data_IF_223193432396
#
_entry.id   IF_223193432396
#
_cell.length_a   1.000
_cell.length_b   1.000
_cell.length_c   1.000
_cell.angle_alpha   90.00
_cell.angle_beta   90.00
_cell.angle_gamma   90.00
#
_symmetry.space_group_name_H-M   'P 1'
#
loop_
_entity.id
_entity.type
_entity.pdbx_description
1 polymer ?
#
# COMPACT_ATOMS: atom_id res chain seq x y z
N UNK A 1 -22.87 23.59 -29.82
CA UNK A 1 -22.38 22.12 -29.59
C UNK A 1 -22.22 21.76 -28.52
N UNK A 2 -23.42 21.68 -27.44
CA UNK A 2 -23.61 20.80 -26.47
C UNK A 2 -22.32 19.68 -26.22
N UNK A 3 -20.93 19.50 -25.51
CA UNK A 3 -20.08 18.69 -25.15
C UNK A 3 -20.65 18.38 -23.94
N UNK A 4 -21.87 16.56 -24.23
CA UNK A 4 -21.95 16.06 -23.05
C UNK A 4 -20.32 15.68 -22.43
N UNK A 5 -20.46 16.26 -21.01
CA UNK A 5 -19.34 15.83 -20.30
C UNK A 5 -19.48 14.62 -19.97
N UNK A 6 -18.13 13.35 -20.06
CA UNK A 6 -18.35 12.27 -19.79
C UNK A 6 -17.88 11.94 -18.43
N UNK A 7 -19.35 11.93 -17.52
CA UNK A 7 -19.45 11.51 -15.85
C UNK A 7 -18.49 10.59 -15.80
N UNK A 8 -17.49 10.46 -14.89
CA UNK A 8 -16.34 9.79 -14.39
C UNK A 8 -17.11 8.82 -13.68
N UNK A 9 -16.48 7.69 -13.27
CA UNK A 9 -17.16 7.11 -12.42
C UNK A 9 -15.97 6.47 -11.14
N UNK A 10 -16.05 6.27 -10.01
CA UNK A 10 -15.22 5.37 -8.73
C UNK A 10 -15.98 3.66 -8.62
N UNK A 11 -15.27 2.85 -9.23
CA UNK A 11 -15.55 1.45 -9.21
C UNK A 11 -14.58 1.18 -8.20
N UNK A 12 -14.79 0.41 -6.94
CA UNK A 12 -13.76 -0.44 -6.14
C UNK A 12 -14.49 -1.59 -6.22
N UNK A 13 -13.81 -2.69 -6.30
CA UNK A 13 -13.67 -4.30 -6.38
C UNK A 13 -13.06 -4.95 -5.24
N UNK A 14 -13.58 -4.77 -4.06
CA UNK A 14 -13.11 -5.61 -2.55
C UNK A 14 -13.20 -7.12 -2.44
N UNK A 15 -12.80 -7.80 -2.57
CA UNK A 15 -13.53 -9.47 -1.98
C UNK A 15 -12.65 -10.17 -0.64
N UNK A 16 -12.93 -9.43 0.56
CA UNK A 16 -11.90 -9.42 1.66
C UNK A 16 -11.63 -10.82 1.74
N UNK A 17 -12.63 -11.34 2.09
CA UNK A 17 -12.58 -12.61 2.78
C UNK A 17 -12.15 -13.54 1.65
N UNK A 18 -11.46 -13.92 0.41
CA UNK A 18 -11.50 -14.71 -0.82
C UNK A 18 -9.90 -14.21 -1.03
N UNK A 19 -8.95 -15.12 -0.07
CA UNK A 19 -7.89 -15.42 -0.72
C UNK A 19 -7.62 -16.26 -1.75
N UNK A 20 -6.65 -16.27 -2.37
CA UNK A 20 -6.43 -16.70 -3.61
C UNK A 20 -5.06 -17.22 -3.46
N UNK A 21 -4.83 -18.30 -4.56
CA UNK A 21 -3.20 -18.67 -4.81
C UNK A 21 -2.81 -17.05 -5.80
N UNK A 22 -1.45 -17.39 -5.82
CA UNK A 22 -0.07 -16.47 -6.46
C UNK A 22 -0.53 -16.39 -8.23
N UNK A 23 -1.21 -17.74 -8.31
CA UNK A 23 -1.40 -17.73 -10.11
C UNK A 23 -2.88 -16.90 -10.55
N UNK A 24 -3.64 -17.50 -9.71
CA UNK A 24 -5.05 -16.71 -9.61
C UNK A 24 -4.79 -14.85 -9.33
N UNK A 25 -3.85 -14.88 -8.42
CA UNK A 25 -4.10 -13.05 -8.51
C UNK A 25 -3.19 -12.53 -9.75
N UNK A 26 -2.34 -13.28 -10.28
CA UNK A 26 -1.57 -12.84 -11.49
C UNK A 26 -2.91 -13.10 -12.61
N UNK A 27 -3.60 -13.98 -12.81
CA UNK A 27 -4.56 -13.95 -13.66
C UNK A 27 -5.76 -12.68 -13.49
N UNK A 28 -5.87 -12.87 -12.29
CA UNK A 28 -7.03 -11.19 -12.31
C UNK A 28 -6.28 -10.15 -12.47
N UNK A 29 -5.44 -9.77 -11.96
CA UNK A 29 -4.24 -8.54 -12.68
C UNK A 29 -4.58 -8.52 -14.24
N UNK A 30 -3.55 -9.46 -14.57
CA UNK A 30 -3.57 -10.06 -16.60
C UNK A 30 -5.52 -9.48 -16.88
N UNK A 31 -6.30 -9.68 -16.42
CA UNK A 31 -7.57 -9.08 -17.15
C UNK A 31 -7.95 -8.20 -16.83
N UNK A 32 -7.35 -7.03 -15.76
CA UNK A 32 -7.50 -5.64 -16.10
C UNK A 32 -7.09 -4.98 -17.44
N UNK A 33 -8.07 -4.42 -18.26
CA UNK A 33 -8.12 -3.55 -19.48
C UNK A 33 -7.47 -2.40 -19.35
N UNK A 34 -6.01 -2.35 -20.11
CA UNK A 34 -5.59 -0.73 -20.47
C UNK A 34 -4.11 -0.81 -19.11
N UNK A 35 -3.63 0.46 -19.33
CA UNK A 35 -2.39 0.33 -18.09
C UNK A 35 -2.64 0.21 -16.64
N UNK A 36 -2.07 -0.38 -15.78
CA UNK A 36 -2.94 -0.51 -14.56
C UNK A 36 -1.32 0.10 -13.55
N UNK A 37 -1.59 0.34 -12.66
CA UNK A 37 -0.64 0.45 -11.51
C UNK A 37 -0.62 -0.62 -10.12
N UNK A 38 0.61 -0.96 -9.97
CA UNK A 38 0.07 -2.16 -8.99
C UNK A 38 1.02 -2.60 -7.69
N UNK A 39 -0.41 -2.38 -6.49
CA UNK A 39 0.92 -1.99 -5.25
C UNK A 39 1.00 -3.58 -4.19
N UNK A 40 2.49 -3.53 -4.41
CA UNK A 40 3.08 -4.61 -3.55
C UNK A 40 3.00 -4.41 -2.06
N UNK A 41 2.70 -4.52 -1.20
CA UNK A 41 4.18 -4.49 0.01
C UNK A 41 4.99 -6.16 0.40
N UNK A 42 5.88 -5.17 -0.06
CA UNK A 42 7.19 -5.40 -0.55
C UNK A 42 8.16 -6.06 0.88
N UNK A 43 8.39 -4.58 1.60
CA UNK A 43 9.84 -5.00 2.19
C UNK A 43 9.53 -4.21 3.86
N UNK A 44 9.28 -4.70 4.79
CA UNK A 44 9.77 -4.48 5.88
C UNK A 44 10.73 -3.74 6.79
N UNK A 45 10.52 -3.11 8.06
CA UNK A 45 11.17 -2.61 8.39
C UNK A 45 12.56 -3.02 8.66
N UNK A 46 12.71 -4.53 9.04
CA UNK A 46 13.52 -6.02 8.90
C UNK A 46 14.08 -6.28 7.90
N UNK A 47 13.88 -5.95 6.50
CA UNK A 47 13.79 -6.81 5.17
C UNK A 47 12.66 -7.29 5.01
N UNK A 48 12.69 -8.01 4.12
CA UNK A 48 11.45 -9.87 4.03
C UNK A 48 12.03 -10.81 4.05
N UNK A 49 11.58 -11.76 4.60
CA UNK A 49 12.02 -13.35 4.85
C UNK A 49 12.75 -13.82 3.80
N UNK A 50 13.76 -14.39 3.29
CA UNK A 50 14.37 -15.25 2.20
C UNK A 50 12.96 -15.70 1.40
N UNK A 51 12.92 -16.49 1.97
CA UNK A 51 11.13 -16.96 1.56
C UNK A 51 10.16 -16.53 1.02
N UNK A 52 9.95 -15.01 1.95
CA UNK A 52 8.83 -14.48 1.07
C UNK A 52 9.50 -13.96 0.02
N UNK A 53 10.61 -13.47 -0.19
CA UNK A 53 11.41 -12.69 -1.26
C UNK A 53 11.28 -13.43 -2.28
N UNK A 54 11.74 -14.81 -2.31
CA UNK A 54 11.71 -15.52 -3.49
C UNK A 54 10.20 -15.78 -4.40
N UNK A 55 9.03 -16.06 -2.89
CA UNK A 55 7.61 -16.31 -3.28
C UNK A 55 7.06 -15.25 -4.14
N UNK A 56 7.22 -13.53 -3.49
CA UNK A 56 6.88 -12.46 -4.31
C UNK A 56 7.22 -12.56 -5.69
N UNK A 57 9.23 -12.69 -5.52
CA UNK A 57 9.64 -12.79 -6.53
C UNK A 57 8.93 -13.71 -7.88
N UNK A 58 9.06 -14.84 -7.78
CA UNK A 58 8.91 -15.83 -8.53
C UNK A 58 7.80 -15.93 -8.95
N UNK A 59 6.88 -15.74 -7.95
CA UNK A 59 5.11 -16.44 -8.08
C UNK A 59 4.36 -15.12 -8.17
N UNK A 60 4.60 -13.80 -8.35
CA UNK A 60 3.81 -12.62 -8.33
C UNK A 60 4.57 -11.81 -9.40
N UNK A 61 5.42 -11.08 -8.64
CA UNK A 61 6.50 -9.89 -9.84
C UNK A 61 6.58 -10.56 -11.09
N UNK A 62 7.61 -12.03 -11.07
CA UNK A 62 7.89 -11.96 -12.28
C UNK A 62 6.81 -12.64 -13.26
N UNK A 63 5.93 -13.71 -12.98
CA UNK A 63 5.19 -13.64 -13.79
C UNK A 63 3.89 -12.62 -14.22
N UNK A 64 3.58 -11.45 -13.41
CA UNK A 64 2.85 -10.01 -13.63
C UNK A 64 3.84 -9.93 -14.72
N UNK A 65 5.24 -9.09 -14.66
CA UNK A 65 5.56 -8.80 -15.97
C UNK A 65 5.48 -9.60 -17.06
N UNK A 66 5.34 -10.61 -17.03
CA UNK A 66 5.44 -11.34 -18.33
C UNK A 66 4.36 -11.46 -19.02
N UNK A 67 2.77 -11.25 -17.84
CA UNK A 67 1.68 -11.71 -18.14
C UNK A 67 1.24 -10.30 -19.13
N UNK A 68 1.80 -9.23 -18.62
CA UNK A 68 1.01 -7.83 -18.79
C UNK A 68 2.19 -6.61 -18.69
N UNK A 69 2.33 -6.72 -20.24
CA UNK A 69 3.44 -5.53 -20.38
C UNK A 69 3.14 -4.41 -20.19
N UNK A 70 1.63 -3.64 -19.44
CA UNK A 70 1.27 -2.25 -19.62
C UNK A 70 1.31 -1.93 -17.86
N UNK A 71 1.64 -2.70 -16.78
CA UNK A 71 1.79 -2.39 -15.60
C UNK A 71 3.27 -1.62 -15.48
N UNK A 72 2.55 -0.77 -14.38
CA UNK A 72 3.58 -0.77 -13.12
C UNK A 72 3.50 -0.74 -12.03
N UNK A 73 4.33 -1.81 -11.53
CA UNK A 73 4.72 -2.90 -10.32
C UNK A 73 4.97 -1.83 -9.34
N UNK A 74 4.41 -1.13 -8.03
CA UNK A 74 5.22 -0.03 -7.40
C UNK A 74 5.01 -1.35 -5.55
N UNK A 75 6.53 -1.23 -5.61
CA UNK A 75 6.97 -2.28 -4.77
C UNK A 75 6.80 -1.22 -3.42
N UNK A 76 6.41 -1.19 -2.22
CA UNK A 76 6.15 -0.60 -1.39
C UNK A 76 6.75 -1.12 0.05
N UNK A 77 8.07 0.00 0.22
CA UNK A 77 8.55 -0.19 1.51
C UNK A 77 7.75 0.53 2.64
N UNK A 78 7.45 -0.54 3.59
CA UNK A 78 7.07 -0.10 4.92
C UNK A 78 7.87 -0.21 5.98
N UNK A 79 8.97 0.27 5.94
CA UNK A 79 9.92 0.47 6.75
C UNK A 79 8.86 1.69 7.95
N UNK A 80 8.61 2.21 7.85
CA UNK A 80 8.62 3.19 8.67
C UNK A 80 7.15 3.36 9.84
N UNK A 81 6.57 1.81 8.94
CA UNK A 81 5.83 1.30 9.95
C UNK A 81 6.26 0.45 11.23
N UNK A 82 7.30 0.61 11.34
CA UNK A 82 8.13 -0.04 12.32
C UNK A 82 8.01 1.42 13.57
N UNK A 83 7.60 2.63 13.04
CA UNK A 83 7.50 3.84 14.22
C UNK A 83 8.75 4.08 14.92
N UNK A 84 9.78 3.65 14.55
CA UNK A 84 11.20 4.25 15.02
C UNK A 84 11.84 5.57 15.37
N UNK A 85 11.20 5.88 14.48
CA UNK A 85 11.54 7.63 13.91
C UNK A 85 9.87 8.64 13.96
N UNK A 86 10.40 10.03 14.57
CA UNK A 86 9.54 11.03 14.17
C UNK A 86 8.98 10.89 13.18
N UNK A 87 7.64 11.32 12.42
CA UNK A 87 7.14 11.89 11.14
C UNK A 87 8.38 12.84 10.38
N UNK A 88 8.48 13.64 10.97
CA UNK A 88 9.50 14.96 10.83
C UNK A 88 11.12 14.36 10.19
N UNK A 89 11.50 13.02 10.94
CA UNK A 89 12.77 11.94 10.51
C UNK A 89 12.81 11.45 9.41
N UNK A 90 11.67 11.32 8.88
CA UNK A 90 11.26 10.14 7.81
C UNK A 90 11.92 10.89 6.53
N UNK A 91 12.37 9.92 5.52
CA UNK A 91 12.47 10.53 4.43
C UNK A 91 11.79 9.64 3.14
N UNK A 92 11.43 10.58 2.05
CA UNK A 92 10.72 9.23 1.17
C UNK A 92 12.18 8.21 0.10
N UNK A 93 13.18 9.23 0.09
CA UNK A 93 14.31 7.83 -0.37
C UNK A 93 14.74 6.73 1.15
N UNK A 94 14.51 5.53 0.86
CA UNK A 94 14.86 4.55 1.62
C UNK A 94 16.12 3.44 0.78
N UNK A 95 16.69 2.76 1.62
CA UNK A 95 17.48 1.92 0.71
C UNK A 95 16.82 1.20 -0.58
N UNK A 96 15.50 0.63 -0.31
CA UNK A 96 14.67 -0.05 -1.38
C UNK A 96 14.54 1.07 -2.34
N UNK A 97 13.86 2.28 -2.41
CA UNK A 97 13.66 3.01 -3.26
C UNK A 97 15.19 3.24 -3.66
N UNK A 98 16.36 3.91 -3.39
CA UNK A 98 17.35 4.02 -3.87
C UNK A 98 18.05 2.89 -4.55
N UNK A 99 17.64 1.84 -4.39
CA UNK A 99 17.96 0.74 -5.22
C UNK A 99 17.11 0.45 -6.45
N UNK A 100 15.93 0.72 -6.29
CA UNK A 100 15.11 0.37 -7.29
C UNK A 100 15.11 1.40 -8.69
N UNK A 101 15.26 2.14 -8.35
CA UNK A 101 15.86 3.42 -8.94
C UNK A 101 16.68 2.88 -9.90
N UNK A 102 17.99 2.89 -9.20
CA UNK A 102 19.47 2.22 -10.00
C UNK A 102 18.87 1.08 -11.18
N UNK A 103 17.88 0.14 -10.56
CA UNK A 103 17.45 -0.97 -11.78
C UNK A 103 17.07 -0.55 -13.16
N UNK A 104 16.32 0.51 -13.53
CA UNK A 104 15.96 1.47 -14.42
C UNK A 104 15.07 0.66 -15.56
N UNK A 105 14.41 -0.42 -14.58
CA UNK A 105 13.05 -0.95 -14.88
C UNK A 105 11.77 -0.14 -15.03
N UNK A 106 11.84 0.60 -16.32
CA UNK A 106 10.75 1.54 -16.56
C UNK A 106 9.09 1.32 -15.99
N UNK A 107 9.32 -0.36 -15.85
CA UNK A 107 7.83 -0.96 -14.95
C UNK A 107 7.44 -1.22 -13.70
N UNK A 108 9.21 -1.15 -13.16
CA UNK A 108 8.96 -1.25 -11.66
C UNK A 108 9.28 0.35 -10.81
N UNK A 109 8.72 0.47 -10.26
CA UNK A 109 8.98 1.39 -9.29
C UNK A 109 8.79 1.13 -7.78
N UNK A 110 9.45 2.15 -6.47
CA UNK A 110 8.72 1.96 -5.25
C UNK A 110 8.46 2.96 -4.95
N UNK A 111 7.88 3.09 -3.59
CA UNK A 111 7.70 4.16 -2.63
C UNK A 111 7.74 3.67 -0.93
N UNK A 112 8.21 4.46 -0.51
CA UNK A 112 8.13 4.67 0.75
C UNK A 112 6.86 5.01 1.83
N UNK A 113 6.93 4.32 2.71
CA UNK A 113 5.16 4.63 3.65
C UNK A 113 5.77 6.08 4.40
N UNK A 114 6.59 6.35 4.42
CA UNK A 114 7.31 8.08 5.15
C UNK A 114 6.31 8.79 3.75
N UNK A 115 6.19 8.70 3.44
CA UNK A 115 5.03 9.33 2.08
C UNK A 115 4.07 9.84 2.42
N UNK A 116 3.54 8.62 2.67
CA UNK A 116 1.53 8.29 3.90
C UNK A 116 2.23 9.15 5.07
N UNK A 117 3.02 9.54 5.53
CA UNK A 117 3.40 9.77 7.19
C UNK A 117 3.22 11.50 6.88
N UNK A 118 3.82 11.86 6.16
CA UNK A 118 4.14 12.98 5.75
C UNK A 118 3.13 13.62 5.06
N UNK A 119 1.86 12.45 4.18
CA UNK A 119 0.81 13.27 3.80
C UNK A 119 0.02 13.68 4.94
N UNK A 120 -0.26 12.42 5.88
CA UNK A 120 -0.71 12.88 7.25
C UNK A 120 -1.04 13.89 7.86
N UNK A 121 0.31 14.56 7.82
CA UNK A 121 1.22 15.20 8.53
C UNK A 121 0.68 16.86 7.88
N UNK A 122 0.62 16.69 6.60
CA UNK A 122 0.39 18.26 5.59
C UNK A 122 -1.37 18.54 5.76
N UNK A 123 -1.90 17.70 6.03
CA UNK A 123 -3.25 18.05 6.22
C UNK A 123 -3.47 18.83 7.38
N UNK A 124 -4.52 19.97 6.86
CA UNK A 124 -4.75 20.83 7.72
C UNK A 124 -6.61 20.73 8.30
N UNK A 125 -6.73 20.94 9.61
CA UNK A 125 -8.15 21.31 10.49
C UNK A 125 -9.74 21.79 9.72
N UNK A 126 -9.26 22.86 8.74
CA UNK A 126 -10.03 24.11 7.85
C UNK A 126 -10.18 22.80 6.67
N UNK A 127 -9.74 21.66 6.25
CA UNK A 127 -9.75 21.25 5.15
C UNK A 127 -11.11 20.66 5.29
N UNK A 128 -11.45 19.95 4.46
CA UNK A 128 -12.77 19.22 4.22
C UNK A 128 -12.97 17.97 4.18
N UNK A 129 -11.58 17.10 3.60
CA UNK A 129 -10.82 15.98 3.55
C UNK A 129 -10.80 15.53 5.23
N UNK A 130 -9.76 16.57 5.90
CA UNK A 130 -9.35 16.46 7.30
C UNK A 130 -10.92 15.87 7.93
N UNK A 131 -11.81 16.49 8.03
CA UNK A 131 -13.35 16.23 8.61
C UNK A 131 -13.82 15.24 8.29
N UNK A 132 -13.87 14.79 7.12
CA UNK A 132 -14.22 13.51 6.82
C UNK A 132 -13.70 12.49 7.26
N UNK A 133 -12.18 12.54 7.07
CA UNK A 133 -11.52 11.31 7.34
C UNK A 133 -11.49 10.83 9.33
N UNK A 134 -11.24 12.55 9.75
CA UNK A 134 -11.66 12.59 11.37
C UNK A 134 -12.51 11.51 11.78
N UNK A 135 -14.03 12.49 10.88
CA UNK A 135 -15.13 11.88 11.92
C UNK A 135 -15.70 10.30 11.09
N UNK A 136 -14.77 9.87 10.36
CA UNK A 136 -14.38 8.36 10.05
C UNK A 136 -13.79 7.26 10.53
N UNK A 137 -13.26 8.40 10.67
CA UNK A 137 -11.60 7.45 12.33
C UNK A 137 -13.02 7.39 13.73
N UNK A 138 -13.38 8.61 14.14
CA UNK A 138 -14.06 8.36 15.29
C UNK A 138 -15.07 7.47 15.22
N UNK A 139 -15.47 7.33 14.16
CA UNK A 139 -16.79 6.38 14.30
C UNK A 139 -16.54 4.91 14.02
N UNK A 140 -15.47 4.50 13.51
CA UNK A 140 -15.38 3.18 12.55
C UNK A 140 -14.91 2.51 13.83
N UNK A 141 -15.59 2.07 14.59
CA UNK A 141 -15.76 0.82 15.97
C UNK A 141 -15.01 -0.39 15.55
N UNK A 142 -15.29 -0.90 14.08
CA UNK A 142 -14.86 -2.06 13.65
C UNK A 142 -13.33 -2.15 13.33
N UNK A 143 -12.91 -0.91 12.89
CA UNK A 143 -11.22 -0.51 12.68
C UNK A 143 -10.73 -0.29 13.84
N UNK A 144 -11.33 -0.17 15.64
CA UNK A 144 -10.99 -0.31 16.72
C UNK A 144 -11.08 -1.51 17.33
N UNK A 145 -11.82 -2.54 17.33
CA UNK A 145 -11.49 -3.59 17.27
C UNK A 145 -10.75 -4.52 17.02
N UNK A 146 -10.64 -4.53 15.61
CA UNK A 146 -9.46 -4.91 14.98
C UNK A 146 -8.00 -4.71 15.30
N UNK A 147 -7.75 -3.37 15.99
CA UNK A 147 -6.42 -2.75 16.21
C UNK A 147 -5.96 -3.50 17.93
N UNK A 148 -7.19 -3.59 18.62
CA UNK A 148 -7.35 -4.13 20.19
C UNK A 148 -6.67 -5.13 20.48
N UNK A 149 -6.59 -6.11 19.08
CA UNK A 149 -5.48 -7.28 19.53
C UNK A 149 -4.27 -7.04 19.55
N UNK A 150 -3.81 -6.19 18.92
CA UNK A 150 -2.42 -5.59 19.04
C UNK A 150 -1.64 -5.31 20.80
N UNK A 151 -0.54 -5.37 20.68
CA UNK A 151 0.34 -5.14 22.37
C UNK A 151 0.74 -3.50 22.09
N UNK A 152 0.58 -3.35 23.11
CA UNK A 152 0.71 -1.47 23.17
C UNK A 152 2.01 -1.41 22.43
N UNK A 153 2.38 -0.22 21.92
CA UNK A 153 4.08 -0.05 21.93
C UNK A 153 4.27 1.41 22.90
N UNK A 154 3.67 1.67 23.84
CA UNK A 154 3.22 2.91 24.85
C UNK A 154 3.64 4.29 24.33
N UNK A 155 3.38 4.15 22.78
CA UNK A 155 4.18 5.72 22.00
C UNK A 155 2.15 5.89 22.00
N UNK A 156 1.76 7.16 21.71
CA UNK A 156 0.57 7.54 21.18
C UNK A 156 1.08 8.79 19.54
N UNK A 157 0.13 8.75 18.83
CA UNK A 157 0.18 9.20 17.85
C UNK A 157 0.96 10.55 17.66
N UNK A 158 0.02 11.03 18.47
CA UNK A 158 0.79 12.55 18.82
C UNK A 158 2.27 12.84 19.03
N UNK A 159 2.51 12.17 20.14
CA UNK A 159 4.26 12.35 19.84
C UNK A 159 5.02 11.48 18.77
N UNK A 160 4.14 10.98 18.24
CA UNK A 160 4.90 10.87 16.92
C UNK A 160 5.27 11.29 15.95
N UNK A 161 3.68 12.28 15.74
CA UNK A 161 3.88 13.55 14.61
C UNK A 161 4.01 14.53 14.94
N UNK A 162 4.56 15.09 16.31
CA UNK A 162 5.05 16.04 16.91
C UNK A 162 4.14 16.94 17.41
N UNK A 163 3.38 16.60 18.36
CA UNK A 163 2.01 17.62 18.78
C UNK A 163 1.58 18.77 17.64
N UNK A 164 2.10 18.28 16.32
CA UNK A 164 1.51 19.31 15.12
C UNK A 164 -0.10 18.61 14.89
N UNK A 165 -0.71 19.37 13.72
CA UNK A 165 -1.81 19.36 13.04
C UNK A 165 -1.81 17.69 11.95
N UNK A 166 -2.43 16.68 12.29
CA UNK A 166 -2.61 15.29 11.59
C UNK A 166 -4.26 14.66 11.28
N UNK A 167 -4.01 14.14 9.96
CA UNK A 167 -5.23 13.68 9.25
C UNK A 167 -6.01 12.82 10.46
N UNK A 168 -4.72 12.45 10.93
CA UNK A 168 -5.19 11.40 12.30
C UNK A 168 -5.70 11.87 13.58
N UNK A 169 -5.66 13.43 13.98
CA UNK A 169 -6.10 13.88 14.79
C UNK A 169 -7.11 13.12 15.93
N UNK A 170 -8.48 12.57 15.16
CA UNK A 170 -9.48 11.93 16.07
C UNK A 170 -9.15 10.46 16.75
N UNK A 171 -7.78 10.15 16.47
CA UNK A 171 -7.25 8.87 16.93
C UNK A 171 -5.68 9.08 17.76
N UNK A 172 -5.50 10.86 17.88
CA UNK A 172 -4.17 11.26 18.16
C UNK A 172 -3.41 10.79 19.88
N UNK A 173 -4.64 10.45 20.49
CA UNK A 173 -4.32 9.78 21.67
C UNK A 173 -4.43 8.59 21.97
N UNK A 174 -4.25 7.64 21.08
CA UNK A 174 -4.01 6.32 21.11
C UNK A 174 -3.05 6.12 20.67
N UNK A 175 -2.68 5.01 21.33
CA UNK A 175 -1.31 3.99 21.13
C UNK A 175 -1.30 3.89 19.79
N UNK A 176 0.08 3.82 19.02
CA UNK A 176 0.17 3.73 17.56
C UNK A 176 0.13 2.15 17.58
N UNK A 177 0.80 0.96 17.75
CA UNK A 177 -0.06 -0.32 17.84
C UNK A 177 -1.36 -0.38 17.58
N UNK A 178 -2.08 0.16 18.22
CA UNK A 178 -3.91 0.42 18.80
C UNK A 178 -4.39 1.00 17.69
N UNK A 179 -3.83 2.30 16.66
CA UNK A 179 -3.99 3.03 15.93
C UNK A 179 -3.76 1.99 14.51
N UNK A 180 -3.06 1.05 14.62
CA UNK A 180 -2.43 0.34 12.86
C UNK A 180 -3.60 0.31 12.00
N UNK A 181 -5.12 -0.37 12.27
CA UNK A 181 -6.16 -0.53 11.50
C UNK A 181 -6.45 0.91 10.74
N UNK A 182 -6.58 1.52 11.58
CA UNK A 182 -7.74 2.65 11.56
C UNK A 182 -5.64 3.47 10.14
N UNK A 183 -4.72 3.60 10.32
CA UNK A 183 -3.75 4.53 9.55
C UNK A 183 -3.68 3.56 8.50
N UNK A 184 -3.83 2.13 8.25
CA UNK A 184 -3.74 1.35 6.82
C UNK A 184 -4.83 1.51 6.49
N UNK A 185 -6.27 2.23 6.51
CA UNK A 185 -6.96 2.81 5.90
C UNK A 185 -7.13 3.69 5.44
N UNK A 186 -6.49 4.33 6.10
CA UNK A 186 -6.00 5.73 5.80
C UNK A 186 -5.16 5.79 4.37
N UNK A 187 -4.00 4.86 4.62
CA UNK A 187 -2.70 4.71 3.75
C UNK A 187 -3.50 4.01 2.18
N UNK A 188 -4.41 3.27 2.62
CA UNK A 188 -5.20 2.84 1.26
C UNK A 188 -5.60 3.81 0.19
N UNK A 189 -6.47 4.98 1.08
CA UNK A 189 -6.75 6.17 0.19
C UNK A 189 -5.83 7.09 -0.46
N UNK A 190 -4.57 7.36 0.21
CA UNK A 190 -3.51 8.08 0.31
C UNK A 190 -3.07 7.43 -1.48
N UNK A 191 -3.16 5.74 -1.36
CA UNK A 191 -2.23 5.46 -2.55
C UNK A 191 -3.33 5.73 -3.39
N UNK A 192 -4.44 5.48 -3.69
CA UNK A 192 -5.26 5.83 -4.92
C UNK A 192 -5.49 7.49 -5.42
N UNK A 193 -5.45 8.19 -3.69
CA UNK A 193 -5.39 9.55 -4.56
C UNK A 193 -4.35 10.18 -5.12
N UNK A 194 -3.22 9.37 -4.69
CA UNK A 194 -1.68 9.72 -5.76
C UNK A 194 -1.87 9.33 -7.40
N UNK A 195 -2.59 8.39 -7.55
CA UNK A 195 -2.92 7.95 -8.65
C UNK A 195 -3.83 8.61 -9.03
N UNK A 196 -4.94 9.25 -8.63
CA UNK A 196 -5.56 10.71 -9.36
C UNK A 196 -5.66 11.71 -9.76
N UNK A 197 -4.30 11.84 -9.10
CA UNK A 197 -3.56 13.58 -8.68
C UNK A 197 -2.79 13.10 -10.25
N UNK A 198 -1.80 12.16 -10.21
CA UNK A 198 -1.13 12.07 -11.28
C UNK A 198 -2.08 11.80 -13.04
N UNK A 199 -3.14 11.28 -12.50
CA UNK A 199 -3.57 11.20 -13.62
C UNK A 199 -4.44 12.48 -14.31
N UNK A 200 -5.12 13.21 -13.50
CA UNK A 200 -5.35 14.61 -13.00
C UNK A 200 -4.30 15.56 -14.28
N UNK A 201 -3.02 15.66 -13.82
CA UNK A 201 -2.02 16.54 -14.07
C UNK A 201 -1.30 15.59 -15.31
N UNK A 202 -1.92 14.54 -15.92
CA UNK A 202 -1.16 13.88 -17.26
C UNK A 202 -2.65 14.10 -18.31
N UNK A 203 -3.45 14.64 -17.85
CA UNK A 203 -5.12 14.42 -18.72
C UNK A 203 -5.36 13.15 -18.84
N UNK A 204 -5.51 12.16 -18.14
CA UNK A 204 -5.74 10.56 -18.07
C UNK A 204 -7.20 10.36 -17.19
N UNK A 205 -8.30 9.95 -18.35
CA UNK A 205 -9.39 9.70 -17.73
C UNK A 205 -9.72 8.25 -17.11
N UNK A 206 -8.61 7.65 -16.72
CA UNK A 206 -8.76 6.03 -16.70
C UNK A 206 -7.80 5.71 -15.42
N UNK A 207 -8.02 5.86 -14.34
CA UNK A 207 -7.04 5.08 -13.11
C UNK A 207 -7.00 3.64 -13.00
N UNK A 208 -6.62 2.69 -12.95
CA UNK A 208 -6.47 1.61 -12.43
C UNK A 208 -5.68 1.20 -11.53
N UNK A 209 -5.99 0.25 -10.69
CA UNK A 209 -4.83 0.38 -9.21
C UNK A 209 -5.54 -1.30 -8.60
N UNK A 210 -4.31 -1.67 -8.52
CA UNK A 210 -4.84 -3.10 -8.05
C UNK A 210 -3.70 -3.54 -6.50
N UNK A 211 -4.34 -3.72 -5.39
CA UNK A 211 -3.95 -4.18 -4.52
C UNK A 211 -3.38 -5.53 -4.20
N UNK A 212 -2.47 -6.03 -4.39
CA UNK A 212 -1.80 -7.59 -4.26
C UNK A 212 -1.11 -7.65 -2.72
N UNK A 213 -2.08 -7.81 -1.57
CA UNK A 213 -2.01 -7.83 -0.52
C UNK A 213 -1.79 -9.55 0.20
N UNK A 214 -1.22 -9.42 1.23
CA UNK A 214 -0.97 -11.10 2.02
C UNK A 214 -2.55 -10.88 2.39
N UNK A 215 -2.71 -12.40 2.93
CA UNK A 215 -3.84 -12.88 3.21
C UNK A 215 -4.16 -12.51 4.71
N UNK A 216 -5.76 -11.64 5.16
CA UNK A 216 -6.02 -11.12 6.24
C UNK A 216 -6.17 -9.38 5.73
N UNK A 217 -5.75 -9.29 5.28
CA UNK A 217 -5.14 -7.38 5.02
C UNK A 217 -6.64 -6.69 4.38
N UNK A 218 -7.47 -7.44 4.18
CA UNK A 218 -8.75 -7.36 3.09
C UNK A 218 -9.47 -6.69 4.65
N UNK A 219 -9.40 -7.24 6.15
CA UNK A 219 -10.16 -6.75 7.13
C UNK A 219 -10.19 -5.02 7.19
N UNK A 220 -9.32 -4.37 7.03
CA UNK A 220 -9.17 -2.60 7.26
C UNK A 220 -10.18 -2.52 5.94
N UNK A 221 -10.48 -2.60 5.17
CA UNK A 221 -10.92 -2.24 3.58
C UNK A 221 -12.40 -2.22 3.46
N UNK A 222 -12.98 -3.29 4.73
CA UNK A 222 -14.41 -3.12 4.30
C UNK A 222 -15.53 -2.62 4.25
N UNK A 223 -15.37 -1.11 4.04
CA UNK A 223 -16.11 -0.10 3.93
C UNK A 223 -15.52 1.02 3.07
N UNK A 224 -14.41 0.39 2.31
CA UNK A 224 -13.40 1.39 1.42
C UNK A 224 -14.14 1.67 0.14
N UNK A 225 -15.20 0.92 -0.21
CA UNK A 225 -15.98 1.15 -1.41
C UNK A 225 -17.07 2.50 -1.21
N UNK A 226 -17.21 2.78 -0.08
CA UNK A 226 -18.18 3.84 0.56
C UNK A 226 -17.25 5.26 0.43
N UNK A 227 -16.58 5.15 1.36
CA UNK A 227 -15.43 5.78 1.79
C UNK A 227 -14.86 6.95 0.69
N UNK A 228 -14.11 5.93 -0.14
CA UNK A 228 -13.02 6.27 -1.28
C UNK A 228 -13.66 7.48 -1.66
N UNK A 229 -14.60 7.20 -2.32
CA UNK A 229 -15.14 8.30 -3.56
C UNK A 229 -15.55 9.18 -2.86
N UNK A 230 -16.29 9.37 -1.54
CA UNK A 230 -16.38 10.62 -1.25
C UNK A 230 -15.00 11.67 -0.35
N UNK A 231 -13.90 10.79 0.07
CA UNK A 231 -12.81 11.32 0.06
C UNK A 231 -12.02 11.94 -0.94
N UNK A 232 -12.19 11.44 -2.09
CA UNK A 232 -11.39 11.68 -3.20
C UNK A 232 -12.47 12.84 -3.55
N UNK A 233 -13.61 12.72 -3.98
CA UNK A 233 -14.28 14.09 -4.16
C UNK A 233 -14.33 15.69 -3.01
N UNK A 234 -14.04 15.11 -1.81
CA UNK A 234 -13.49 15.88 -0.77
C UNK A 234 -12.47 16.47 -1.08
N UNK A 235 -10.96 15.89 -1.68
CA UNK A 235 -9.95 16.05 -1.27
C UNK A 235 -9.58 16.69 -3.10
N UNK A 236 -9.75 16.63 -4.09
CA UNK A 236 -10.00 16.74 -5.53
C UNK A 236 -10.54 17.44 -6.25
N UNK A 237 -11.79 17.99 -5.45
CA UNK A 237 -12.94 18.48 -6.43
C UNK A 237 -13.62 17.96 -7.21
N UNK A 238 -14.24 18.77 -7.94
CA UNK A 238 -14.73 18.03 -9.17
C UNK A 238 -13.79 17.81 -10.40
N UNK A 239 -12.87 18.39 -10.69
CA UNK A 239 -11.84 17.32 -11.35
C UNK A 239 -11.73 15.64 -11.35
N UNK A 240 -11.75 14.99 -10.29
CA UNK A 240 -11.77 13.67 -9.66
C UNK A 240 -13.51 12.78 -10.63
N UNK A 241 -14.53 13.91 -11.22
CA UNK A 241 -15.39 13.70 -11.75
C UNK A 241 -15.13 13.60 -13.50
N UNK A 242 -14.24 13.91 -13.49
CA UNK A 242 -13.63 13.61 -14.89
C UNK A 242 -12.98 11.99 -15.08
N UNK A 243 -12.48 11.30 -13.88
CA UNK A 243 -11.77 9.97 -13.60
C UNK A 243 -12.81 9.02 -13.52
N UNK A 244 -12.24 7.75 -14.22
CA UNK A 244 -12.70 6.33 -14.18
C UNK A 244 -11.84 5.84 -13.56
N UNK A 245 -12.30 5.65 -12.09
CA UNK A 245 -11.29 5.16 -11.14
C UNK A 245 -11.92 3.66 -10.92
N UNK A 246 -10.61 2.42 -11.27
CA UNK A 246 -10.96 1.25 -10.56
C UNK A 246 -9.95 0.59 -9.99
N UNK A 247 -10.34 0.53 -8.27
CA UNK A 247 -9.64 -0.26 -7.65
C UNK A 247 -10.20 -1.62 -7.33
N UNK A 248 -9.13 -2.40 -7.73
CA UNK A 248 -9.06 -3.69 -7.50
C UNK A 248 -8.08 -4.54 -5.67
N UNK A 249 -8.93 -5.11 -4.91
CA UNK A 249 -8.05 -5.35 -4.16
C UNK A 249 -8.01 -6.98 -3.98
N UNK A 250 -6.78 -7.59 -4.33
CA UNK A 250 -6.43 -8.99 -4.34
C UNK A 250 -5.60 -9.56 -3.08
N UNK A 251 -6.07 -10.54 -2.55
CA UNK A 251 -5.52 -11.27 -1.34
C UNK A 251 -4.64 -12.60 -1.54
N UNK A 252 -3.37 -12.61 -1.34
CA UNK A 252 -3.21 -13.85 -1.64
C UNK A 252 -2.48 -14.57 0.10
N UNK A 253 -2.20 -16.00 -0.56
CA UNK A 253 -1.30 -16.55 0.95
C UNK A 253 -0.07 -16.95 0.36
N UNK A 254 0.78 -17.01 1.34
CA UNK A 254 2.45 -17.55 0.85
C UNK A 254 2.22 -18.89 1.18
N UNK A 255 3.21 -19.39 0.59
CA UNK A 255 2.83 -20.93 0.54
C UNK A 255 3.64 -21.79 1.70
N UNK A 256 4.71 -20.92 2.32
CA UNK A 256 5.29 -21.18 3.79
C UNK A 256 4.97 -20.47 4.58
N UNK A 257 3.68 -20.08 4.89
CA UNK A 257 2.36 -19.65 6.03
C UNK A 257 2.93 -18.13 6.06
N UNK A 258 2.47 -17.51 7.23
CA UNK A 258 2.91 -16.30 7.88
C UNK A 258 4.13 -15.44 8.14
N UNK A 259 4.79 -16.71 8.07
CA UNK A 259 6.61 -16.18 8.43
C UNK A 259 7.52 -15.41 7.45
N UNK A 260 6.54 -15.48 6.04
CA UNK A 260 6.87 -14.95 4.88
C UNK A 260 7.02 -13.60 4.59
N UNK A 261 5.23 -13.09 5.69
CA UNK A 261 5.10 -11.91 5.72
C UNK A 261 6.10 -10.66 5.61
N UNK A 262 5.94 -9.30 5.32
CA UNK A 262 7.08 -8.36 5.67
C UNK A 262 6.81 -7.53 6.87
N UNK A 263 6.00 -8.29 7.63
CA UNK A 263 5.94 -7.44 9.13
C UNK A 263 6.31 -7.65 9.80
N UNK A 264 6.55 -9.20 9.74
CA UNK A 264 7.07 -9.86 11.39
C UNK A 264 8.81 -9.91 11.22
N UNK A 265 9.10 -9.16 12.91
CA UNK A 265 10.69 -9.22 13.16
C UNK A 265 10.37 -10.28 14.00
N UNK A 266 11.38 -11.75 13.29
CA UNK A 266 11.47 -13.15 14.01
C UNK A 266 13.28 -13.13 13.24
N UNK A 267 13.60 -14.14 14.55
CA UNK A 267 15.33 -14.32 14.21
C UNK A 267 14.78 -15.27 12.71
N UNK A 268 15.67 -15.18 12.48
CA UNK A 268 15.38 -15.62 10.43
C UNK A 268 16.31 -14.76 9.82
N UNK A 269 16.28 -15.32 8.40
CA UNK A 269 17.40 -14.88 7.24
C UNK A 269 16.50 -13.90 6.53
N UNK A 270 17.00 -12.66 6.37
CA UNK A 270 15.92 -11.57 5.74
C UNK A 270 17.20 -11.42 4.51
N UNK A 271 16.18 -10.57 3.57
CA UNK A 271 16.95 -10.02 2.76
C UNK A 271 16.75 -8.31 2.55
N UNK A 272 17.88 -7.81 3.23
CA UNK A 272 17.07 -6.29 3.64
C UNK A 272 17.42 -5.56 2.54
N UNK A 273 16.72 -4.45 2.66
CA UNK A 273 16.29 -3.89 1.85
C UNK A 273 17.35 -3.60 0.86
N UNK A 274 18.12 -2.93 0.61
CA UNK A 274 19.25 -2.73 -0.15
C UNK A 274 20.11 -4.39 -0.93
N UNK A 275 19.63 -5.06 -0.71
CA UNK A 275 19.94 -6.29 -1.44
C UNK A 275 18.51 -7.12 -2.07
N UNK A 276 17.12 -6.57 -2.21
CA UNK A 276 16.47 -6.98 -2.99
C UNK A 276 16.36 -6.67 -4.43
N UNK A 277 17.33 -5.65 -5.03
CA UNK A 277 17.49 -5.43 -6.13
C UNK A 277 18.22 -6.87 -6.78
N UNK A 278 18.87 -7.79 -6.20
CA UNK A 278 19.12 -8.89 -6.44
C UNK A 278 18.11 -9.82 -6.72
N UNK A 279 17.18 -10.07 -6.15
CA UNK A 279 16.08 -10.95 -6.00
C UNK A 279 14.91 -10.68 -7.59
N UNK A 280 15.05 -9.35 -7.60
CA UNK A 280 14.43 -9.01 -9.12
C UNK A 280 14.83 -9.51 -10.42
N UNK A 281 16.52 -9.11 -10.57
CA UNK A 281 17.64 -9.24 -11.22
C UNK A 281 17.34 -11.07 -11.54
N UNK A 282 17.01 -12.05 -10.59
CA UNK A 282 16.56 -13.58 -10.84
C UNK A 282 18.72 -13.79 -10.23
N UNK A 283 19.11 -12.66 -9.66
CA UNK A 283 20.44 -13.22 -9.00
C UNK A 283 20.73 -13.74 -7.93
N UNK A 284 19.42 -13.37 -6.80
CA UNK A 284 18.87 -13.68 -5.85
C UNK A 284 18.54 -15.30 -5.67
N UNK A 285 19.17 -16.92 -6.22
CA UNK A 285 19.24 -17.37 -6.14
C UNK A 285 19.50 -18.18 -4.98
N UNK A 286 18.82 -18.69 -4.41
CA UNK A 286 18.67 -19.75 -3.12
C UNK A 286 19.43 -20.96 -3.30
N UNK A 287 21.22 -20.91 -3.79
CA UNK A 287 21.98 -22.80 -3.87
C UNK A 287 21.24 -23.28 -2.65
N UNK A 288 20.39 -24.05 -2.75
CA UNK A 288 19.75 -25.12 -2.19
C UNK A 288 20.34 -26.42 -3.12
N UNK A 289 20.89 -26.34 -3.84
CA UNK A 289 21.37 -27.28 -4.33
C UNK A 289 22.19 -28.55 -3.65
N UNK A 290 21.65 -29.96 -3.23
CA UNK A 290 22.09 -30.53 -2.27
C UNK A 290 23.42 -30.75 -2.84
N UNK A 291 24.75 -30.78 -1.87
CA UNK A 291 25.45 -31.98 -0.98
C UNK A 291 25.07 -32.92 -0.81
N UNK A 292 24.43 -33.81 -1.01
CA UNK A 292 24.59 -35.17 -1.10
C UNK A 292 26.65 -35.86 -0.59
N UNK A 293 26.24 -35.99 0.31
CA UNK A 293 28.01 -36.56 0.61
C UNK A 293 27.53 -37.18 2.16
#
# INVERSE_FOLDING_TARGET
MSISAVQGSIKVDLRPNNTMTAEKVVAEVAKISGPATIYCWYVGPEGLPKAGAAFMTDRIIRPLLEEKRDITLCLYSLEEWSFRRAVSEMTEETELTAEIARVSAASIKSLSSASFFQFCKEARKREELYREVSGCLASNTQLMRISERFAPLGITIDAFYGNGESLLDAIKSMDLKKAYSCMQYVEGYYLVRRLALKAIQEGCSLVNAAFVLPGGEGKYYRNFSEDLPKWLKKDLGEEVESLTIRVSFLFFKYQNGEDSRPYLTRSGDYVRPGEMSRYLRGEGKCSTENEEV
#
